data_IF_060474998729
#
_entry.id   IF_060474998729
#
_cell.length_a   1.000
_cell.length_b   1.000
_cell.length_c   1.000
_cell.angle_alpha   90.00
_cell.angle_beta   90.00
_cell.angle_gamma   90.00
#
_symmetry.space_group_name_H-M   'P 1'
#
loop_
_entity.id
_entity.type
_entity.pdbx_description
1 polymer ?
#
# COMPACT_ATOMS: atom_id res chain seq x y z
N UNK A 1 8.98 0.99 -7.83
CA UNK A 1 7.94 0.84 -8.04
C UNK A 1 6.70 1.63 -7.93
N UNK A 2 5.60 1.84 -7.99
CA UNK A 2 4.33 2.82 -7.13
C UNK A 2 3.89 1.26 -6.32
N UNK A 3 3.42 1.60 -5.29
CA UNK A 3 2.59 1.29 -4.61
C UNK A 3 1.43 1.03 -4.74
N UNK A 4 0.96 1.78 -5.63
CA UNK A 4 -0.23 1.50 -5.99
C UNK A 4 -0.05 0.33 -7.07
N UNK A 5 0.57 0.31 -8.38
CA UNK A 5 1.20 -0.74 -8.88
C UNK A 5 1.54 -2.20 -8.20
N UNK A 6 2.09 -1.91 -7.16
CA UNK A 6 2.54 -3.20 -6.47
C UNK A 6 0.98 -3.97 -5.24
N UNK A 7 0.39 -3.09 -5.21
CA UNK A 7 -0.71 -3.16 -4.72
C UNK A 7 -2.09 -4.16 -5.45
N UNK A 8 -2.18 -3.48 -6.99
CA UNK A 8 -2.81 -4.90 -7.84
C UNK A 8 -1.87 -5.56 -7.96
N UNK A 9 -0.73 -5.40 -8.71
CA UNK A 9 -0.29 -7.44 -8.66
C UNK A 9 -0.02 -8.28 -7.43
N UNK A 10 0.19 -7.71 -6.33
CA UNK A 10 -0.11 -8.32 -5.05
C UNK A 10 -1.62 -8.95 -4.74
N UNK A 11 -2.82 -8.23 -5.12
CA UNK A 11 -4.45 -8.44 -5.23
C UNK A 11 -4.25 -9.59 -6.53
N UNK A 12 -3.58 -9.76 -7.31
CA UNK A 12 -3.91 -10.49 -8.38
C UNK A 12 -3.31 -11.27 -8.20
N UNK A 13 -1.66 -11.95 -7.61
CA UNK A 13 -1.47 -13.03 -6.80
C UNK A 13 -2.15 -13.54 -5.98
N UNK A 14 -3.17 -12.92 -5.13
CA UNK A 14 -4.51 -13.39 -3.60
C UNK A 14 -3.35 -13.24 -2.52
N UNK A 15 -2.21 -12.21 -2.84
CA UNK A 15 -1.34 -11.99 -1.34
C UNK A 15 -2.06 -10.81 -0.64
N UNK A 16 -2.18 -9.89 -1.21
CA UNK A 16 -3.44 -8.77 -0.46
C UNK A 16 -4.38 -8.94 -0.77
N UNK A 17 -4.91 -8.15 -0.35
CA UNK A 17 -7.15 -7.61 -1.02
C UNK A 17 -7.32 -6.28 -0.10
N UNK A 18 -7.92 -5.67 -0.89
CA UNK A 18 -8.50 -4.36 0.13
C UNK A 18 -9.08 -4.70 1.18
N UNK A 19 -8.80 -3.75 2.05
CA UNK A 19 -9.51 -3.53 3.16
C UNK A 19 -11.18 -3.26 3.36
N UNK A 20 -11.85 -3.67 4.37
CA UNK A 20 -13.27 -3.14 4.25
C UNK A 20 -13.20 -1.63 4.49
N UNK A 21 -14.02 -1.16 3.84
CA UNK A 21 -14.03 0.41 4.22
C UNK A 21 -14.29 0.70 5.18
N UNK A 22 -14.21 1.29 6.30
CA UNK A 22 -14.34 1.88 7.40
C UNK A 22 -15.42 3.24 7.21
N UNK A 23 -16.53 3.40 7.89
CA UNK A 23 -16.89 4.72 8.57
C UNK A 23 -15.75 5.82 8.39
N UNK A 24 -16.40 6.74 7.33
CA UNK A 24 -15.09 7.97 8.24
C UNK A 24 -15.46 8.66 9.49
N UNK A 25 -14.29 8.94 9.76
CA UNK A 25 -14.12 9.76 11.29
C UNK A 25 -15.66 10.87 11.08
N UNK A 26 -16.49 11.08 12.10
CA UNK A 26 -16.80 12.75 12.74
C UNK A 26 -16.64 13.52 13.98
N UNK A 27 -15.46 14.39 13.37
CA UNK A 27 -15.79 15.54 12.35
C UNK A 27 -14.59 14.70 11.81
N UNK A 28 -14.28 15.29 10.26
CA UNK A 28 -13.14 14.79 9.64
C UNK A 28 -11.92 15.73 10.09
N UNK A 29 -10.77 14.93 9.70
CA UNK A 29 -9.28 15.62 10.04
C UNK A 29 -9.32 16.43 9.24
N UNK A 30 -8.46 17.60 9.28
CA UNK A 30 -8.58 19.13 8.60
C UNK A 30 -7.43 18.77 6.90
N UNK A 31 -6.93 17.60 7.32
CA UNK A 31 -6.00 17.15 6.21
C UNK A 31 -6.61 16.28 5.15
N UNK A 32 -7.99 16.32 5.37
CA UNK A 32 -8.63 14.89 4.78
C UNK A 32 -8.68 15.78 3.47
N UNK A 33 -8.06 15.19 2.51
CA UNK A 33 -8.85 15.22 1.18
C UNK A 33 -9.30 14.53 0.13
N UNK A 34 -10.35 15.04 0.10
CA UNK A 34 -11.87 14.00 -0.86
C UNK A 34 -11.40 14.29 -2.18
N UNK A 35 -10.17 14.51 -3.00
CA UNK A 35 -10.19 14.57 -3.91
C UNK A 35 -8.77 13.09 -4.43
N UNK A 36 -8.00 12.60 -2.77
CA UNK A 36 -7.48 11.48 -3.33
C UNK A 36 -7.70 10.50 -2.78
N UNK A 37 -7.74 9.41 -2.96
CA UNK A 37 -8.37 7.69 -2.96
C UNK A 37 -6.88 6.45 -2.87
N UNK A 38 -7.01 5.94 -1.73
CA UNK A 38 -6.79 5.04 -1.58
C UNK A 38 -7.49 3.86 -1.78
N UNK A 39 -7.24 3.08 -2.70
CA UNK A 39 -7.40 1.85 -3.27
C UNK A 39 -7.20 0.41 -2.61
N UNK A 40 -6.61 0.61 -1.37
CA UNK A 40 -6.45 -0.31 0.06
C UNK A 40 -7.65 -0.22 0.49
N UNK A 41 -7.86 0.65 1.19
CA UNK A 41 -8.62 1.41 1.92
C UNK A 41 -10.02 1.65 1.63
N UNK A 42 -9.66 1.65 -0.28
CA UNK A 42 -11.28 2.09 -0.38
C UNK A 42 -11.88 3.39 0.29
N UNK A 43 -11.08 4.16 0.35
CA UNK A 43 -11.37 5.56 1.29
C UNK A 43 -10.70 6.60 0.56
N UNK A 44 -11.46 7.92 0.59
CA UNK A 44 -10.82 9.24 0.23
C UNK A 44 -9.78 9.74 1.20
N UNK A 45 -8.77 10.52 1.34
CA UNK A 45 -7.89 11.46 2.17
C UNK A 45 -6.24 11.11 1.84
N UNK A 46 -6.54 10.18 1.22
CA UNK A 46 -4.71 9.73 0.49
C UNK A 46 -4.43 8.95 -0.49
N UNK A 47 -3.67 8.57 -1.51
CA UNK A 47 -3.57 8.25 -2.16
C UNK A 47 -3.31 6.84 -2.03
N UNK A 48 -3.21 5.45 -2.59
CA UNK A 48 -2.63 4.28 -2.49
C UNK A 48 -1.15 4.58 -2.45
N UNK A 49 -0.41 5.34 -3.29
CA UNK A 49 1.29 5.43 -3.19
C UNK A 49 1.80 6.11 -1.99
N UNK A 50 0.73 7.00 -1.62
CA UNK A 50 1.48 7.79 -0.01
C UNK A 50 0.27 6.35 1.29
N UNK A 51 0.15 5.52 0.82
CA UNK A 51 -0.75 4.44 1.98
C UNK A 51 0.67 3.90 2.63
N UNK A 52 0.65 5.05 4.28
CA UNK A 52 1.72 4.11 5.28
C UNK A 52 1.53 3.13 5.48
N UNK A 53 -0.01 2.01 5.59
CA UNK A 53 -0.03 0.73 6.42
C UNK A 53 -0.20 0.16 5.24
N UNK A 54 -0.56 0.37 3.67
CA UNK A 54 0.27 -0.63 2.72
C UNK A 54 1.60 -1.04 2.46
N UNK A 55 2.70 0.37 2.86
CA UNK A 55 3.77 0.12 2.58
C UNK A 55 4.23 -0.85 3.92
N UNK A 56 4.03 -0.71 4.58
CA UNK A 56 3.94 -1.54 6.01
C UNK A 56 3.78 -2.87 5.63
N UNK A 57 2.82 -3.13 5.33
CA UNK A 57 2.33 -4.83 4.27
C UNK A 57 3.13 -5.52 3.96
N UNK A 58 3.30 -4.70 2.54
CA UNK A 58 4.20 -4.91 1.59
C UNK A 58 5.56 -5.08 2.17
N UNK A 59 6.08 -4.43 3.11
CA UNK A 59 7.15 -5.03 3.50
C UNK A 59 7.22 -6.05 4.36
N UNK A 60 6.27 -6.15 5.13
CA UNK A 60 6.10 -7.81 5.94
C UNK A 60 5.97 -8.76 4.77
N UNK A 61 5.17 -8.55 3.89
CA UNK A 61 5.26 -10.24 2.62
C UNK A 61 6.89 -10.51 2.46
N UNK A 62 7.62 -9.13 2.33
CA UNK A 62 9.05 -9.25 1.82
C UNK A 62 9.62 -10.48 2.95
N UNK A 63 9.65 -9.63 3.94
CA UNK A 63 10.50 -9.70 5.45
C UNK A 63 10.08 -11.33 5.83
N UNK A 64 9.16 -11.42 5.49
CA UNK A 64 8.92 -13.44 5.61
C UNK A 64 8.63 -13.64 4.20
N UNK A 65 9.50 -13.31 3.72
CA UNK A 65 9.52 -14.35 2.15
C UNK A 65 9.00 -14.82 1.62
N UNK A 66 7.56 -14.21 1.57
CA UNK A 66 6.03 -14.46 0.91
C UNK A 66 6.24 -14.01 -0.87
N UNK A 67 6.89 -13.05 -0.72
CA UNK A 67 7.44 -12.08 -2.38
C UNK A 67 8.97 -12.10 -2.16
N UNK A 68 9.61 -11.88 -3.63
CA UNK A 68 11.05 -11.54 -3.57
C UNK A 68 11.14 -10.28 -2.87
N UNK A 69 12.27 -10.20 -3.07
CA UNK A 69 12.66 -8.73 -2.63
C UNK A 69 12.59 -7.70 -3.50
N UNK A 70 12.02 -6.29 -3.16
CA UNK A 70 12.05 -5.24 -4.12
C UNK A 70 13.89 -5.57 -5.16
N UNK A 71 14.45 -6.27 -5.95
CA UNK A 71 15.14 -6.33 -6.50
C UNK A 71 16.47 -5.46 -6.27
N UNK A 72 18.05 -5.80 -6.12
CA UNK A 72 19.10 -5.61 -5.50
C UNK A 72 19.18 -3.84 -6.08
N UNK A 73 18.99 -2.79 -5.99
CA UNK A 73 20.30 -1.64 -6.13
C UNK A 73 20.85 -1.96 -6.17
N UNK A 74 21.75 -2.53 -7.26
CA UNK A 74 23.16 -3.23 -7.84
C UNK A 74 23.90 -2.87 -7.58
N UNK A 75 24.73 -3.06 -5.95
CA UNK A 75 26.06 -2.93 -5.14
C UNK A 75 26.82 -4.52 -5.95
N UNK A 76 27.48 -4.72 -7.10
CA UNK A 76 28.25 -5.18 -7.09
C UNK A 76 29.34 -4.24 -6.59
N UNK A 77 30.33 -5.06 -5.92
CA UNK A 77 31.64 -4.72 -4.87
C UNK A 77 32.43 -5.12 -3.59
N UNK A 78 32.48 -6.40 -3.70
CA UNK A 78 33.76 -6.59 -2.95
C UNK A 78 33.61 -7.15 -1.39
#
# INVERSE_FOLDING_TARGET
MPLSKAFQILVGQGHLKPLEPRPLPNPLPATHDATQYCAYHQQTGHTTDDCFRLRHEVQDLFDNGVIPAPGPAKSIGT
#
